data_IF_700455882671
#
_entry.id   IF_700455882671
#
_cell.length_a   1.000
_cell.length_b   1.000
_cell.length_c   1.000
_cell.angle_alpha   90.00
_cell.angle_beta   90.00
_cell.angle_gamma   90.00
#
_symmetry.space_group_name_H-M   'P 1'
#
loop_
_entity.id
_entity.type
_entity.pdbx_description
1 polymer ?
#
# COMPACT_ATOMS: atom_id res chain seq x y z
N UNK A 1 -19.38 57.12 -18.44
CA UNK A 1 -19.18 57.05 -16.59
C UNK A 1 -18.90 56.04 -16.09
N UNK A 2 -18.10 55.27 -16.32
CA UNK A 2 -16.55 55.39 -15.34
C UNK A 2 -16.54 54.86 -14.13
N UNK A 3 -15.19 54.14 -14.07
CA UNK A 3 -14.96 53.17 -12.75
C UNK A 3 -15.61 51.67 -12.79
N UNK A 4 -14.32 50.58 -12.74
CA UNK A 4 -12.90 50.75 -12.76
C UNK A 4 -12.56 49.40 -12.23
N UNK A 5 -11.95 48.32 -13.16
CA UNK A 5 -11.56 46.95 -12.38
C UNK A 5 -10.40 47.39 -11.90
N UNK A 6 -9.81 46.86 -10.55
CA UNK A 6 -8.74 46.70 -10.50
C UNK A 6 -8.14 46.03 -11.11
N UNK A 7 -6.07 46.24 -11.26
CA UNK A 7 -5.43 45.15 -12.15
C UNK A 7 -4.34 44.97 -10.97
N UNK A 8 -4.15 43.20 -10.95
CA UNK A 8 -2.93 42.46 -10.79
C UNK A 8 -2.31 42.37 -12.01
N UNK A 9 -1.41 42.56 -12.80
CA UNK A 9 -0.49 41.47 -13.25
C UNK A 9 0.13 40.71 -13.21
N UNK A 10 0.09 39.29 -14.03
CA UNK A 10 0.88 38.15 -13.33
C UNK A 10 1.97 38.53 -14.74
N UNK A 11 3.56 38.21 -15.03
CA UNK A 11 4.41 38.96 -15.98
C UNK A 11 3.90 37.33 -17.09
N UNK A 12 4.34 37.50 -18.22
CA UNK A 12 4.08 36.61 -19.03
C UNK A 12 5.64 35.89 -19.22
N UNK A 13 5.61 34.52 -19.25
CA UNK A 13 6.55 33.95 -18.85
C UNK A 13 6.87 32.98 -20.79
N UNK A 14 7.83 33.70 -21.35
CA UNK A 14 8.09 33.33 -22.69
C UNK A 14 8.84 31.93 -22.97
N UNK A 15 8.64 30.85 -23.94
CA UNK A 15 8.83 29.95 -24.38
C UNK A 15 10.13 29.44 -23.99
N UNK A 16 10.84 28.95 -23.31
CA UNK A 16 12.20 28.27 -22.89
C UNK A 16 12.66 27.67 -24.50
N UNK A 17 13.81 27.48 -25.35
CA UNK A 17 14.01 27.29 -26.21
C UNK A 17 15.14 25.96 -25.72
N UNK A 18 14.99 24.51 -26.22
CA UNK A 18 16.08 23.82 -25.74
C UNK A 18 17.16 23.85 -27.12
N UNK A 19 18.68 24.17 -26.37
CA UNK A 19 19.66 23.70 -27.77
C UNK A 19 19.74 22.18 -27.36
N UNK A 20 19.38 21.37 -28.59
CA UNK A 20 20.40 19.50 -28.60
C UNK A 20 21.94 20.26 -29.15
N UNK A 21 22.89 19.48 -28.37
CA UNK A 21 23.76 18.96 -28.81
C UNK A 21 24.50 17.92 -28.31
N UNK A 22 24.18 16.51 -28.54
CA UNK A 22 25.14 15.14 -27.92
C UNK A 22 26.33 15.73 -27.92
N UNK A 23 27.29 15.30 -26.80
CA UNK A 23 28.60 14.58 -27.12
C UNK A 23 29.07 13.56 -25.78
N UNK A 24 29.19 12.37 -26.21
CA UNK A 24 29.51 11.75 -24.87
C UNK A 24 31.02 11.78 -23.95
N UNK A 25 31.62 11.74 -23.30
CA UNK A 25 32.39 11.24 -22.29
C UNK A 25 32.22 11.03 -20.86
N UNK A 26 32.83 9.79 -20.75
CA UNK A 26 33.08 8.69 -19.62
C UNK A 26 34.37 9.79 -18.49
N UNK A 27 33.92 10.31 -17.46
CA UNK A 27 34.61 10.51 -16.09
C UNK A 27 35.30 10.01 -15.09
N UNK A 28 35.71 9.11 -14.77
CA UNK A 28 36.01 8.33 -13.83
C UNK A 28 36.30 9.31 -13.07
N UNK A 29 36.10 9.14 -11.65
CA UNK A 29 36.35 9.43 -10.08
C UNK A 29 37.80 9.48 -9.74
N UNK A 30 38.55 10.41 -9.69
CA UNK A 30 40.26 10.78 -9.25
C UNK A 30 39.97 11.66 -8.17
N UNK A 31 40.34 10.78 -6.68
CA UNK A 31 40.02 11.52 -5.39
C UNK A 31 41.79 12.54 -5.25
N UNK A 32 41.22 13.68 -5.89
CA UNK A 32 42.31 15.01 -5.08
C UNK A 32 41.78 16.56 -4.89
N UNK A 33 41.86 16.57 -3.74
CA UNK A 33 41.68 18.34 -3.41
C UNK A 33 42.41 18.92 -3.91
N UNK A 34 41.75 20.39 -3.74
CA UNK A 34 42.62 21.23 -4.52
C UNK A 34 42.96 21.71 -3.32
N UNK A 35 44.43 22.50 -2.89
CA UNK A 35 44.59 23.14 -1.63
C UNK A 35 45.18 24.77 -2.52
N UNK A 36 44.61 25.73 -1.78
CA UNK A 36 44.73 26.90 -1.98
C UNK A 36 45.37 27.41 -1.17
N UNK A 37 46.86 27.92 -2.24
CA UNK A 37 48.04 28.37 -1.31
C UNK A 37 48.07 29.63 -1.67
N UNK A 38 48.00 30.61 -0.74
CA UNK A 38 48.33 31.94 -0.82
C UNK A 38 49.25 32.57 -0.48
N UNK A 39 49.54 33.25 -1.31
CA UNK A 39 51.28 33.69 -1.27
C UNK A 39 51.74 35.40 -1.06
N UNK A 40 51.89 36.09 0.06
CA UNK A 40 51.86 37.37 0.72
C UNK A 40 53.67 38.02 0.01
N UNK A 41 53.60 39.14 -0.41
CA UNK A 41 55.09 39.20 -1.29
C UNK A 41 56.41 39.73 -0.24
N UNK A 42 56.22 39.33 1.51
CA UNK A 42 57.06 39.65 2.17
C UNK A 42 58.08 38.73 3.03
N UNK A 43 57.94 37.61 2.02
CA UNK A 43 59.46 36.26 2.07
C UNK A 43 59.26 35.71 3.59
N UNK A 44 58.31 35.69 4.49
CA UNK A 44 58.10 34.85 5.38
C UNK A 44 57.07 34.03 6.02
N UNK A 45 57.55 33.07 5.81
CA UNK A 45 56.67 31.34 5.70
C UNK A 45 56.10 31.39 7.16
N UNK A 46 55.37 31.70 7.89
CA UNK A 46 54.14 31.81 8.48
C UNK A 46 53.27 30.37 8.41
N UNK A 47 53.97 28.94 9.09
CA UNK A 47 53.21 27.91 9.34
C UNK A 47 51.96 28.23 9.90
N UNK A 48 50.43 27.96 9.07
CA UNK A 48 49.51 27.86 9.64
C UNK A 48 49.74 26.83 11.28
N UNK A 49 49.64 27.47 12.17
CA UNK A 49 49.56 26.51 13.39
C UNK A 49 47.82 26.14 12.99
N UNK A 50 47.79 24.54 12.96
CA UNK A 50 46.37 23.76 13.08
C UNK A 50 45.49 24.30 13.85
N UNK A 51 44.62 24.85 14.11
CA UNK A 51 43.67 25.00 15.83
C UNK A 51 43.16 23.38 15.46
N UNK A 52 43.68 23.21 17.04
CA UNK A 52 43.24 21.76 17.04
C UNK A 52 41.80 21.74 17.47
N UNK A 53 40.59 21.82 16.91
CA UNK A 53 39.64 21.67 17.12
C UNK A 53 39.25 20.12 17.58
N UNK A 54 38.44 19.65 18.94
CA UNK A 54 38.02 18.81 19.20
C UNK A 54 37.35 17.96 18.40
N UNK A 55 37.90 16.88 18.10
CA UNK A 55 36.70 16.13 17.44
C UNK A 55 35.56 15.69 17.72
N UNK A 56 34.72 16.96 17.56
CA UNK A 56 33.23 16.74 17.73
C UNK A 56 32.27 16.30 16.43
N UNK A 57 33.45 15.48 15.50
CA UNK A 57 32.29 14.86 14.61
C UNK A 57 32.17 13.58 14.99
N UNK A 58 31.13 12.70 15.47
CA UNK A 58 30.91 11.31 15.24
C UNK A 58 31.65 10.41 14.15
N UNK A 59 32.51 9.60 14.70
CA UNK A 59 33.09 8.90 13.78
C UNK A 59 31.56 8.32 12.33
N UNK A 60 31.95 8.27 11.28
CA UNK A 60 30.69 8.04 10.03
C UNK A 60 29.98 6.64 10.39
N UNK A 61 30.38 6.18 11.17
CA UNK A 61 30.10 4.46 11.22
C UNK A 61 28.83 4.58 12.06
N UNK A 62 28.91 5.74 13.08
CA UNK A 62 27.62 5.67 13.80
C UNK A 62 26.17 5.77 13.65
N UNK A 63 25.78 6.34 12.37
CA UNK A 63 25.03 6.33 11.69
C UNK A 63 24.06 4.87 10.56
N UNK A 64 25.27 3.76 10.89
CA UNK A 64 24.45 2.56 10.92
C UNK A 64 23.96 1.64 11.42
N UNK A 65 23.62 1.92 12.72
CA UNK A 65 23.40 1.61 13.73
C UNK A 65 21.68 1.82 14.39
N UNK A 66 20.66 2.34 13.27
CA UNK A 66 19.59 2.58 13.67
C UNK A 66 18.40 1.90 12.03
N UNK A 67 19.38 1.01 11.83
CA UNK A 67 18.15 0.24 10.73
C UNK A 67 16.75 -0.16 11.68
N UNK A 68 16.00 0.78 11.45
CA UNK A 68 14.74 0.16 11.34
C UNK A 68 14.10 -0.63 11.41
N UNK A 69 13.69 -1.63 12.24
CA UNK A 69 13.16 -2.76 11.87
C UNK A 69 12.35 -2.96 10.80
N UNK A 70 12.83 -3.26 9.69
CA UNK A 70 11.88 -3.12 8.49
C UNK A 70 11.39 -4.28 8.43
N UNK A 71 10.37 -4.44 8.79
CA UNK A 71 9.29 -5.91 8.98
C UNK A 71 8.78 -6.03 7.69
N UNK A 72 9.67 -7.19 7.19
CA UNK A 72 9.28 -7.65 5.79
C UNK A 72 8.21 -8.33 6.11
N UNK A 73 7.18 -8.39 5.02
CA UNK A 73 5.68 -8.71 5.11
C UNK A 73 6.36 -10.35 3.90
N UNK A 74 5.41 -10.95 4.07
CA UNK A 74 5.25 -12.15 3.45
C UNK A 74 4.52 -11.89 2.26
N UNK A 75 5.10 -12.63 0.77
CA UNK A 75 4.22 -11.89 -0.25
C UNK A 75 3.05 -11.90 -0.43
N UNK A 76 1.89 -12.78 -0.31
CA UNK A 76 0.97 -13.30 -0.21
C UNK A 76 0.17 -13.06 1.09
N UNK A 77 -0.97 -12.19 0.68
CA UNK A 77 -1.78 -11.82 1.57
C UNK A 77 -3.63 -11.79 1.24
N UNK A 78 -4.18 -12.76 2.19
CA UNK A 78 -5.79 -12.69 2.44
C UNK A 78 -6.35 -11.66 3.40
N UNK A 79 -6.86 -10.74 2.96
CA UNK A 79 -7.17 -9.92 3.78
C UNK A 79 -9.08 -9.76 4.28
N UNK A 80 -9.74 -10.46 5.32
CA UNK A 80 -11.00 -10.18 5.14
C UNK A 80 -11.61 -8.84 5.97
N UNK A 81 -11.96 -7.90 5.41
CA UNK A 81 -12.85 -6.72 5.78
C UNK A 81 -14.24 -7.01 5.96
N UNK A 82 -14.38 -6.24 7.64
CA UNK A 82 -16.13 -6.12 7.70
C UNK A 82 -16.74 -6.00 9.09
N UNK A 83 -17.46 -5.89 9.42
CA UNK A 83 -18.09 -5.51 10.65
C UNK A 83 -18.73 -7.15 11.04
N UNK A 84 -18.22 -7.59 11.92
CA UNK A 84 -18.78 -8.55 12.77
C UNK A 84 -20.03 -8.61 13.37
N UNK A 85 -20.43 -7.32 13.82
CA UNK A 85 -21.55 -6.75 14.42
C UNK A 85 -22.50 -6.78 13.56
N UNK A 86 -22.86 -7.05 12.24
CA UNK A 86 -24.04 -6.63 11.34
C UNK A 86 -24.28 -7.89 10.40
N UNK A 87 -24.26 -8.60 10.60
CA UNK A 87 -24.85 -10.19 10.42
C UNK A 87 -23.69 -10.89 9.15
N UNK A 88 -24.55 -9.80 7.93
CA UNK A 88 -23.83 -9.90 6.23
C UNK A 88 -22.43 -9.21 6.67
N UNK A 89 -22.50 -8.11 6.85
CA UNK A 89 -21.37 -7.06 6.93
C UNK A 89 -20.09 -7.70 7.55
N UNK A 90 -19.99 -9.00 8.62
CA UNK A 90 -19.33 -9.81 8.85
C UNK A 90 -18.17 -10.74 7.99
N UNK A 91 -19.11 -10.51 6.57
CA UNK A 91 -18.51 -11.91 5.88
C UNK A 91 -17.04 -12.36 5.61
N UNK A 92 -16.57 -10.69 5.51
CA UNK A 92 -14.71 -10.88 5.05
C UNK A 92 -14.09 -11.44 6.37
N UNK A 93 -14.61 -11.04 7.33
CA UNK A 93 -14.33 -11.59 8.80
C UNK A 93 -14.54 -13.20 9.10
N UNK A 94 -15.74 -13.50 8.78
CA UNK A 94 -16.12 -15.03 8.52
C UNK A 94 -15.14 -15.73 7.84
N UNK A 95 -14.99 -15.42 6.32
CA UNK A 95 -13.91 -16.40 5.38
C UNK A 95 -12.53 -16.31 6.07
N UNK A 96 -12.11 -15.45 6.84
CA UNK A 96 -10.76 -15.58 7.50
C UNK A 96 -10.78 -16.37 8.52
N UNK A 97 -12.03 -16.42 9.20
CA UNK A 97 -11.91 -17.29 10.67
C UNK A 97 -12.55 -18.52 10.07
N UNK A 98 -13.13 -18.76 9.08
CA UNK A 98 -13.02 -19.99 8.81
C UNK A 98 -11.84 -20.66 8.11
N UNK A 99 -11.18 -20.06 7.07
CA UNK A 99 -10.13 -20.47 6.58
C UNK A 99 -8.64 -20.81 7.99
N UNK A 100 -9.10 -20.16 8.90
CA UNK A 100 -7.64 -20.30 10.21
C UNK A 100 -8.95 -21.47 11.06
N UNK A 101 -9.73 -21.90 10.87
CA UNK A 101 -10.20 -23.02 11.50
C UNK A 101 -10.23 -24.04 10.56
N UNK A 102 -10.32 -24.15 9.18
CA UNK A 102 -10.33 -25.52 8.53
C UNK A 102 -8.76 -25.55 7.76
N UNK A 103 -8.11 -24.19 7.65
CA UNK A 103 -6.91 -25.23 6.69
C UNK A 103 -5.59 -24.27 7.60
N UNK A 104 -4.73 -25.39 6.79
CA UNK A 104 -3.17 -24.64 7.43
C UNK A 104 -2.41 -24.41 6.14
N UNK A 105 -1.47 -23.19 6.10
CA UNK A 105 -0.89 -22.78 4.76
C UNK A 105 0.28 -22.67 4.59
N UNK A 106 1.42 -22.30 3.86
CA UNK A 106 2.86 -22.26 4.05
C UNK A 106 3.02 -20.46 4.74
N UNK A 107 4.27 -20.51 4.97
CA UNK A 107 4.52 -19.75 5.93
C UNK A 107 4.75 -18.10 4.63
N UNK A 108 4.64 -18.03 3.23
CA UNK A 108 4.60 -17.12 2.36
C UNK A 108 3.30 -16.56 2.73
N UNK A 109 1.62 -17.14 2.72
CA UNK A 109 0.67 -16.38 3.00
C UNK A 109 0.33 -15.88 4.39
N UNK A 110 -0.07 -14.89 4.31
CA UNK A 110 -0.63 -13.83 5.80
C UNK A 110 -1.99 -14.46 5.41
N UNK A 111 -3.00 -14.44 6.20
CA UNK A 111 -4.62 -14.16 6.19
C UNK A 111 -4.70 -13.47 7.57
N UNK A 112 -5.21 -12.05 7.01
CA UNK A 112 -5.61 -10.85 8.05
C UNK A 112 -7.24 -10.76 8.75
N UNK A 113 -7.76 -10.81 9.36
CA UNK A 113 -8.83 -10.50 10.08
C UNK A 113 -8.42 -8.65 10.23
N UNK A 114 -9.21 -8.35 8.69
CA UNK A 114 -9.10 -6.59 8.86
C UNK A 114 -10.12 -5.81 9.23
N UNK A 115 -11.22 -6.55 9.63
CA UNK A 115 -11.94 -6.07 10.73
C UNK A 115 -12.53 -4.28 9.87
N UNK A 116 -12.83 -3.02 10.66
CA UNK A 116 -12.77 -2.30 10.38
C UNK A 116 -11.80 -1.17 10.03
N UNK A 117 -10.49 -1.86 9.66
CA UNK A 117 -9.33 -1.39 9.14
C UNK A 117 -9.61 0.11 8.27
N UNK A 118 -9.66 0.66 8.48
CA UNK A 118 -9.49 2.31 7.70
C UNK A 118 -7.83 2.48 7.31
N UNK A 119 -7.50 3.70 7.60
CA UNK A 119 -5.93 3.99 6.67
C UNK A 119 -5.15 2.72 7.33
N UNK A 120 -5.24 2.30 8.29
CA UNK A 120 -4.33 0.75 8.71
C UNK A 120 -3.90 0.06 7.54
N UNK A 121 -5.18 0.13 6.88
CA UNK A 121 -4.74 -0.99 5.75
C UNK A 121 -3.92 -0.84 4.68
N UNK A 122 -3.47 0.34 4.92
CA UNK A 122 -2.31 0.41 3.43
C UNK A 122 -0.66 0.10 4.21
N UNK A 123 -0.58 -0.22 5.74
CA UNK A 123 0.21 -0.92 6.24
C UNK A 123 0.45 -2.24 5.68
N UNK A 124 -0.52 -3.43 5.47
CA UNK A 124 -0.73 -4.24 5.31
C UNK A 124 -0.60 -4.59 4.01
N UNK A 125 -0.77 -3.66 3.02
CA UNK A 125 -0.56 -3.67 1.72
C UNK A 125 0.67 -3.72 0.92
N UNK A 126 1.52 -2.64 1.65
CA UNK A 126 2.80 -2.79 1.45
C UNK A 126 3.71 -3.68 1.32
N UNK A 127 4.06 -3.66 0.07
CA UNK A 127 5.56 -4.39 -0.13
C UNK A 127 4.96 -6.05 0.04
N UNK A 128 3.40 -6.12 -0.52
CA UNK A 128 2.91 -7.49 -0.92
C UNK A 128 3.00 -7.71 -2.30
N UNK A 129 3.46 -8.91 -3.13
CA UNK A 129 3.20 -8.92 -4.19
C UNK A 129 1.84 -9.33 -4.82
N UNK A 130 1.03 -9.91 -3.98
CA UNK A 130 -0.07 -10.37 -4.10
C UNK A 130 -1.54 -10.08 -3.05
N UNK A 131 -2.60 -9.56 -3.13
CA UNK A 131 -3.40 -9.23 -2.40
C UNK A 131 -4.55 -9.76 -2.69
N UNK A 132 -5.43 -10.73 -1.70
CA UNK A 132 -7.29 -11.00 -1.82
C UNK A 132 -7.21 -9.88 -0.90
N UNK A 133 -8.48 -9.16 -1.41
CA UNK A 133 -9.42 -8.42 -0.54
C UNK A 133 -11.02 -9.14 -0.28
N UNK A 134 -11.31 -10.03 1.00
CA UNK A 134 -12.51 -10.27 0.77
C UNK A 134 -13.89 -9.12 1.52
N UNK A 135 -14.40 -8.42 1.19
CA UNK A 135 -15.68 -7.88 1.70
C UNK A 135 -16.97 -8.34 1.00
N UNK A 136 -18.02 -7.61 1.73
CA UNK A 136 -19.37 -7.63 0.68
C UNK A 136 -19.73 -5.98 0.25
N UNK A 137 -20.19 -6.29 -0.67
CA UNK A 137 -20.94 -4.87 -1.88
C UNK A 137 -22.04 -4.86 -2.05
N UNK A 138 -22.66 -3.93 -2.01
CA UNK A 138 -24.43 -3.65 -2.14
C UNK A 138 -24.87 -3.52 -3.61
N UNK A 139 -24.46 -4.56 -4.41
CA UNK A 139 -24.48 -4.48 -6.01
C UNK A 139 -26.38 -5.01 -6.09
N UNK A 140 -26.95 -4.83 -7.33
CA UNK A 140 -28.34 -4.76 -7.73
C UNK A 140 -28.17 -6.40 -8.66
N UNK A 141 -27.99 -7.80 -7.69
CA UNK A 141 -27.66 -9.02 -7.82
C UNK A 141 -28.46 -9.48 -6.38
N UNK A 142 -28.73 -10.90 -6.91
CA UNK A 142 -29.04 -11.99 -5.48
C UNK A 142 -28.06 -12.31 -4.61
N UNK A 143 -28.60 -12.01 -3.01
CA UNK A 143 -28.04 -12.19 -1.88
C UNK A 143 -27.30 -13.32 -1.94
N UNK A 144 -25.57 -13.32 -1.24
CA UNK A 144 -25.11 -14.01 -1.86
C UNK A 144 -24.66 -14.51 -3.02
N UNK A 145 -24.75 -13.54 -4.37
CA UNK A 145 -23.84 -13.40 -5.52
C UNK A 145 -22.40 -12.99 -5.16
N UNK A 146 -21.19 -13.79 -5.83
CA UNK A 146 -20.16 -13.20 -5.71
C UNK A 146 -19.84 -12.72 -7.24
N UNK A 147 -19.21 -11.22 -6.66
CA UNK A 147 -18.55 -10.17 -7.95
C UNK A 147 -16.77 -10.52 -7.61
N UNK A 148 -15.83 -10.37 -8.51
CA UNK A 148 -14.61 -10.54 -8.40
C UNK A 148 -14.38 -9.52 -9.28
N UNK A 149 -13.44 -8.64 -8.70
CA UNK A 149 -12.82 -7.72 -9.46
C UNK A 149 -11.16 -7.61 -9.48
N UNK A 150 -10.42 -7.66 -10.54
CA UNK A 150 -9.05 -7.76 -10.43
C UNK A 150 -8.18 -6.66 -10.99
N UNK A 151 -7.09 -6.19 -10.63
CA UNK A 151 -6.03 -5.61 -11.68
C UNK A 151 -6.18 -4.19 -10.76
N UNK A 152 -5.22 -3.22 -10.97
CA UNK A 152 -5.21 -2.01 -10.34
C UNK A 152 -7.03 -1.29 -10.32
N UNK A 153 -7.41 -1.52 -11.79
CA UNK A 153 -8.74 -0.66 -12.17
C UNK A 153 -9.86 -1.43 -11.09
N UNK A 154 -9.35 -2.24 -10.51
CA UNK A 154 -10.39 -3.20 -9.78
C UNK A 154 -10.85 -1.98 -8.67
N UNK A 155 -9.98 -1.41 -8.14
CA UNK A 155 -10.11 -0.33 -7.09
C UNK A 155 -11.19 0.42 -7.71
N UNK A 156 -11.57 1.64 -9.48
CA UNK A 156 -12.41 2.54 -9.49
C UNK A 156 -13.81 1.77 -9.70
N UNK A 157 -13.53 0.43 -10.16
CA UNK A 157 -14.70 -0.50 -10.35
C UNK A 157 -15.47 -1.06 -8.78
N UNK A 158 -14.69 -0.93 -7.94
CA UNK A 158 -15.15 -1.52 -6.47
C UNK A 158 -16.27 -0.08 -6.31
N UNK A 159 -15.11 0.83 -6.16
CA UNK A 159 -15.43 2.14 -5.62
C UNK A 159 -16.85 2.90 -6.41
N UNK A 160 -17.13 2.72 -7.66
CA UNK A 160 -18.28 2.65 -8.66
C UNK A 160 -19.41 2.47 -7.98
N UNK A 161 -19.00 0.96 -7.58
CA UNK A 161 -20.60 0.89 -6.83
C UNK A 161 -21.34 0.85 -5.69
N UNK A 162 -20.60 2.25 -5.22
CA UNK A 162 -21.30 3.27 -4.48
C UNK A 162 -20.94 2.34 -3.00
N UNK A 163 -19.84 2.65 -2.24
CA UNK A 163 -20.05 2.35 -1.32
C UNK A 163 -21.33 2.37 -0.11
N UNK A 164 -22.16 1.57 0.49
CA UNK A 164 -22.77 1.65 1.29
C UNK A 164 -22.91 2.02 2.80
N UNK A 165 -21.85 1.60 3.28
CA UNK A 165 -21.49 1.15 4.54
C UNK A 165 -20.56 2.48 4.80
N UNK A 166 -20.42 2.93 6.12
CA UNK A 166 -19.36 3.77 6.85
C UNK A 166 -17.72 3.09 6.42
N UNK A 167 -17.91 1.87 6.89
CA UNK A 167 -17.01 0.96 6.41
C UNK A 167 -16.04 0.75 4.95
N UNK A 168 -16.99 0.53 3.98
CA UNK A 168 -16.60 0.47 3.08
C UNK A 168 -16.39 1.90 2.02
N UNK A 169 -16.94 2.71 2.88
CA UNK A 169 -16.44 4.20 2.33
C UNK A 169 -14.64 4.23 2.89
N UNK A 170 -14.67 3.95 3.88
CA UNK A 170 -13.36 4.06 4.23
C UNK A 170 -12.36 3.14 3.52
N UNK A 171 -12.55 1.80 3.55
CA UNK A 171 -11.46 1.16 2.60
C UNK A 171 -11.37 2.12 1.00
N UNK A 172 -13.16 2.39 0.62
CA UNK A 172 -12.33 3.37 -0.47
C UNK A 172 -11.04 4.11 -0.59
N UNK A 173 -11.39 5.01 0.66
CA UNK A 173 -10.56 5.87 0.48
C UNK A 173 -9.30 5.48 0.87
N UNK A 174 -9.13 4.74 2.11
CA UNK A 174 -7.60 3.87 2.53
C UNK A 174 -7.06 3.35 0.65
N UNK A 175 -7.44 2.32 -0.41
CA UNK A 175 -6.91 2.38 -1.39
C UNK A 175 -6.73 3.50 -2.27
N UNK A 176 -7.44 4.31 -2.05
CA UNK A 176 -6.90 5.47 -2.85
C UNK A 176 -5.99 6.42 -2.39
N UNK A 177 -5.75 6.21 -1.24
CA UNK A 177 -4.42 6.86 -0.35
C UNK A 177 -3.20 5.74 -1.22
N UNK A 178 -3.80 4.76 -0.76
CA UNK A 178 -2.53 3.76 -0.76
C UNK A 178 -1.76 3.86 -2.44
N UNK A 179 -2.64 3.89 -3.38
CA UNK A 179 -2.04 4.21 -4.50
C UNK A 179 -1.88 5.10 -5.16
N UNK A 180 -2.28 6.37 -4.65
CA UNK A 180 -1.56 7.68 -4.88
C UNK A 180 -0.32 7.95 -3.80
N UNK A 181 0.20 6.81 -2.87
CA UNK A 181 0.91 6.71 -2.34
C UNK A 181 2.19 5.82 -2.66
N UNK A 182 1.73 5.38 -4.06
CA UNK A 182 2.56 4.31 -4.55
C UNK A 182 2.72 2.98 -3.96
N UNK A 183 1.70 2.29 -2.60
CA UNK A 183 1.95 1.31 -2.02
C UNK A 183 1.21 0.14 -2.18
N UNK A 184 0.36 0.61 -3.39
CA UNK A 184 -1.01 -0.36 -3.75
C UNK A 184 -0.42 -1.67 -4.53
N UNK A 185 -0.59 -2.85 -3.96
CA UNK A 185 0.31 -4.31 -4.97
C UNK A 185 -0.25 -3.56 -6.68
N UNK A 186 0.53 -4.43 -7.46
CA UNK A 186 0.23 -4.41 -8.81
C UNK A 186 -1.26 -5.53 -8.91
N UNK A 187 -0.80 -6.70 -8.54
CA UNK A 187 -1.84 -7.65 -8.23
C UNK A 187 -2.23 -7.91 -6.91
N UNK A 188 -3.66 -6.95 -7.41
CA UNK A 188 -5.00 -6.56 -6.25
C UNK A 188 -6.48 -7.73 -7.06
N UNK A 189 -7.27 -7.91 -6.01
CA UNK A 189 -8.17 -8.49 -6.12
C UNK A 189 -9.25 -8.28 -5.10
N UNK A 190 -10.69 -7.95 -5.80
CA UNK A 190 -11.60 -7.85 -4.53
C UNK A 190 -12.67 -9.37 -4.91
N UNK A 191 -12.80 -9.86 -3.66
CA UNK A 191 -14.13 -10.75 -3.82
C UNK A 191 -14.90 -10.06 -2.95
N UNK A 192 -16.50 -9.80 -3.35
CA UNK A 192 -16.93 -9.16 -3.20
C UNK A 192 -18.51 -9.89 -2.44
N UNK A 193 -19.30 -10.19 -1.67
CA UNK A 193 -20.67 -10.76 -1.47
C UNK A 193 -21.72 -9.94 -1.25
N UNK A 194 -22.78 -10.13 -2.22
CA UNK A 194 -23.94 -9.19 -2.03
C UNK A 194 -24.73 -9.52 -0.61
N UNK A 195 -25.33 -8.91 0.43
CA UNK A 195 -25.50 -9.05 1.47
C UNK A 195 -27.06 -9.07 1.45
N UNK A 196 -27.51 -9.99 2.19
CA UNK A 196 -29.03 -9.97 2.62
C UNK A 196 -29.69 -8.88 3.54
N UNK A 197 -28.70 -8.95 4.92
CA UNK A 197 -29.17 -8.07 5.96
C UNK A 197 -28.14 -7.49 6.72
N UNK A 198 -28.09 -6.20 6.78
CA UNK A 198 -27.19 -5.72 7.45
C UNK A 198 -27.34 -5.38 8.84
N UNK A 199 -28.48 -6.02 9.11
CA UNK A 199 -29.14 -5.83 11.18
C UNK A 199 -27.87 -6.22 11.73
N UNK A 200 -28.15 -5.38 13.00
CA UNK A 200 -27.15 -6.16 14.31
C UNK A 200 -27.39 -7.66 14.66
N UNK A 201 -26.49 -8.47 14.51
CA UNK A 201 -26.52 -9.64 14.56
C UNK A 201 -25.16 -10.09 14.37
N UNK A 202 -24.25 -11.36 14.71
CA UNK A 202 -23.40 -11.75 14.48
C UNK A 202 -23.15 -13.31 13.52
N UNK A 203 -24.56 -13.40 12.96
CA UNK A 203 -23.95 -14.87 12.28
C UNK A 203 -24.75 -14.08 11.01
N UNK A 204 -24.20 -14.79 9.78
CA UNK A 204 -23.92 -14.52 8.33
C UNK A 204 -25.48 -15.07 8.07
N UNK A 205 -26.25 -14.57 7.58
CA UNK A 205 -27.99 -15.06 6.60
C UNK A 205 -27.13 -16.58 5.88
N UNK A 206 -28.50 -17.60 6.00
CA UNK A 206 -28.40 -18.30 4.96
C UNK A 206 -27.82 -18.25 3.34
N UNK A 207 -27.85 -17.24 2.55
CA UNK A 207 -27.35 -17.10 1.89
C UNK A 207 -25.76 -16.52 1.50
N UNK A 208 -25.51 -16.03 2.37
CA UNK A 208 -23.97 -15.78 2.66
C UNK A 208 -23.18 -16.71 3.31
N UNK A 209 -23.92 -18.02 3.96
CA UNK A 209 -23.30 -19.34 4.86
C UNK A 209 -22.84 -19.80 3.23
N UNK A 210 -23.77 -19.80 2.16
CA UNK A 210 -23.57 -20.56 0.85
C UNK A 210 -22.32 -20.35 0.19
N UNK A 211 -22.25 -18.64 0.57
CA UNK A 211 -21.69 -18.08 -0.40
C UNK A 211 -20.08 -17.91 0.02
N UNK A 212 -20.06 -17.97 1.42
CA UNK A 212 -18.72 -18.51 2.29
C UNK A 212 -17.84 -19.68 1.67
N UNK A 213 -18.85 -20.82 1.12
CA UNK A 213 -18.27 -21.77 1.11
C UNK A 213 -17.51 -21.48 -0.81
N UNK A 214 -18.45 -21.06 -1.53
CA UNK A 214 -17.86 -20.26 -2.88
C UNK A 214 -16.42 -19.74 -3.18
N UNK A 215 -16.86 -18.84 -2.14
CA UNK A 215 -15.20 -17.77 -1.12
C UNK A 215 -14.15 -18.87 -0.92
N UNK A 216 -14.70 -19.77 -0.33
CA UNK A 216 -13.26 -20.89 0.27
C UNK A 216 -13.03 -21.54 -1.14
N UNK A 217 -13.32 -21.60 -1.94
CA UNK A 217 -13.36 -22.67 -3.20
C UNK A 217 -12.69 -21.34 -4.03
N UNK A 218 -13.15 -20.13 -4.28
CA UNK A 218 -12.46 -19.47 -5.42
C UNK A 218 -11.46 -19.16 -4.47
N UNK A 219 -10.67 -18.62 -3.33
CA UNK A 219 -9.46 -18.79 -2.58
C UNK A 219 -8.33 -20.01 -2.77
N UNK A 220 -8.95 -21.14 -2.60
CA UNK A 220 -8.35 -21.95 -2.93
C UNK A 220 -7.67 -22.49 -4.52
N UNK A 221 -8.55 -22.28 -5.46
CA UNK A 221 -8.13 -22.39 -6.44
C UNK A 221 -7.31 -20.82 -6.64
N UNK A 222 -7.29 -19.77 -6.23
CA UNK A 222 -6.40 -18.82 -6.74
C UNK A 222 -5.05 -18.63 -6.39
N UNK A 223 -5.04 -19.43 -4.98
CA UNK A 223 -4.11 -19.73 -4.37
C UNK A 223 -3.27 -20.83 -5.24
N UNK A 224 -3.65 -21.89 -5.49
CA UNK A 224 -3.14 -23.32 -6.02
C UNK A 224 -2.61 -22.45 -7.70
N UNK A 225 -3.40 -21.67 -8.25
CA UNK A 225 -2.60 -21.25 -9.50
C UNK A 225 -0.92 -20.42 -9.55
N UNK A 226 -0.99 -20.36 -8.32
CA UNK A 226 0.64 -20.00 -7.49
C UNK A 226 1.55 -21.12 -6.97
N UNK A 227 0.94 -21.93 -6.97
CA UNK A 227 1.75 -23.23 -5.96
C UNK A 227 1.61 -23.20 -4.54
N UNK A 228 0.57 -22.31 -3.81
CA UNK A 228 0.12 -22.00 -2.80
C UNK A 228 -0.76 -23.26 -2.37
N UNK A 229 -0.87 -24.50 -1.43
CA UNK A 229 -1.61 -25.20 -1.16
C UNK A 229 -1.99 -25.01 0.60
N UNK A 230 -3.30 -24.80 0.52
CA UNK A 230 -3.91 -25.04 2.03
C UNK A 230 -4.60 -26.72 1.89
N UNK A 231 -3.97 -26.76 2.77
CA UNK A 231 -4.01 -27.93 3.81
C UNK A 231 -5.28 -28.49 4.84
N UNK A 232 -5.83 -29.33 4.90
CA UNK A 232 -7.20 -29.20 5.55
C UNK A 232 -6.96 -29.59 7.08
N UNK A 233 -6.95 -29.19 8.13
CA UNK A 233 -6.56 -29.29 9.58
C UNK A 233 -7.90 -30.42 9.78
N UNK A 234 -7.28 -32.16 9.48
CA UNK A 234 -7.96 -32.76 10.31
C UNK A 234 -8.14 -32.49 11.98
N UNK A 235 -9.78 -32.61 11.79
CA UNK A 235 -9.96 -32.63 13.48
C UNK A 235 -10.31 -33.79 13.99
N UNK A 236 -9.23 -34.55 15.03
CA UNK A 236 -9.07 -35.41 15.45
C UNK A 236 -10.49 -35.47 16.12
#
# INVERSE_FOLDING_TARGET
MSLGSPAWGWPSSGPCRWPASSTTSSIGVSSSSPSCIFTSPSGTTLRPRRPSFPALFPAPNSCLRRWRKIKIRVPYLILGVGNLLFSDEGFGVHVVQELERRYRWPAELEVVDGGCLGFSLADYLRGRERVWVVDVLAAEAPAGSLFTFRGKESLAQFAALKPRTAHEATLVEALHWADFAGILPEDLTFLAAVPKSLSPGLELTPPLKEALQRALEFLEKELATRGIRLEEKICA
#
